data_IF_420886522518
#
_entry.id   IF_420886522518
#
_cell.length_a   1.000
_cell.length_b   1.000
_cell.length_c   1.000
_cell.angle_alpha   90.00
_cell.angle_beta   90.00
_cell.angle_gamma   90.00
#
_symmetry.space_group_name_H-M   'P 1'
#
loop_
_entity.id
_entity.type
_entity.pdbx_description
1 polymer ?
#
# COMPACT_ATOMS: atom_id res chain seq x y z
N UNK A 1 8.72 4.98 9.60
CA UNK A 1 7.65 5.42 11.01
C UNK A 1 8.18 6.08 12.22
N UNK A 2 8.27 6.99 12.54
CA UNK A 2 8.97 7.55 13.71
C UNK A 2 8.38 6.45 15.06
N UNK A 3 8.93 6.00 16.02
CA UNK A 3 8.73 5.17 16.83
C UNK A 3 7.94 5.84 18.12
N UNK A 4 7.51 5.92 17.94
CA UNK A 4 6.26 6.49 19.29
C UNK A 4 5.92 5.62 20.26
N UNK A 5 6.31 5.95 21.34
CA UNK A 5 5.63 5.27 22.91
C UNK A 5 7.35 4.11 22.97
N UNK A 6 8.27 4.58 22.79
CA UNK A 6 9.38 3.53 23.08
C UNK A 6 9.73 3.18 24.42
N UNK A 7 9.05 4.33 25.25
CA UNK A 7 9.34 3.87 26.93
C UNK A 7 8.16 3.10 27.32
N UNK A 8 6.89 2.74 26.45
CA UNK A 8 5.97 1.59 26.59
C UNK A 8 6.33 0.27 26.15
N UNK A 9 5.85 -0.47 27.24
CA UNK A 9 5.72 -1.95 27.30
C UNK A 9 4.80 -2.68 27.81
N UNK A 10 4.33 -4.00 27.32
CA UNK A 10 3.30 -4.83 27.84
C UNK A 10 4.15 -5.96 28.97
N UNK A 11 3.66 -5.68 30.08
CA UNK A 11 4.35 -6.58 31.16
C UNK A 11 3.33 -7.95 31.43
N UNK A 12 3.58 -9.42 30.81
CA UNK A 12 3.28 -10.54 30.69
C UNK A 12 3.09 -11.00 32.28
N UNK A 13 1.74 -11.35 33.20
CA UNK A 13 2.20 -12.04 34.70
C UNK A 13 1.62 -13.57 34.49
N UNK A 14 2.88 -14.71 34.55
CA UNK A 14 2.42 -16.11 34.37
C UNK A 14 2.60 -16.60 35.68
N UNK A 15 1.23 -17.09 36.37
CA UNK A 15 0.00 -17.07 35.93
C UNK A 15 -0.62 -15.46 35.82
N UNK A 16 -1.98 -15.55 35.27
CA UNK A 16 -2.45 -14.58 35.16
C UNK A 16 -3.00 -13.73 36.48
N UNK A 17 -2.92 -12.92 36.56
CA UNK A 17 -3.29 -12.11 37.79
C UNK A 17 -5.07 -12.00 37.73
N UNK A 18 -5.94 -12.29 38.72
CA UNK A 18 -7.32 -11.75 38.52
C UNK A 18 -7.91 -10.51 38.37
N UNK A 19 -8.76 -9.64 38.08
CA UNK A 19 -9.32 -8.31 37.77
C UNK A 19 -9.22 -7.65 39.33
N UNK A 20 -9.90 -8.62 40.35
CA UNK A 20 -10.10 -7.88 41.69
C UNK A 20 -8.22 -7.61 42.11
N UNK A 21 -7.41 -7.98 41.80
CA UNK A 21 -6.21 -7.81 42.31
C UNK A 21 -5.27 -7.32 41.60
N UNK A 22 -5.78 -6.62 40.86
CA UNK A 22 -5.41 -5.40 39.53
C UNK A 22 -3.91 -4.22 40.69
N UNK A 23 -5.07 -3.87 41.27
CA UNK A 23 -4.77 -2.69 42.26
C UNK A 23 -3.02 -2.80 43.00
N UNK A 24 -3.63 -3.98 43.93
CA UNK A 24 -2.52 -4.12 44.37
C UNK A 24 -0.96 -4.82 43.52
N UNK A 25 -1.49 -5.67 42.65
CA UNK A 25 -0.28 -5.98 41.57
C UNK A 25 0.49 -4.58 40.82
N UNK A 26 -0.78 -3.61 40.59
CA UNK A 26 -0.22 -2.68 39.76
C UNK A 26 1.32 -2.02 41.08
N UNK A 27 0.69 -1.81 42.18
CA UNK A 27 1.59 -1.62 43.39
C UNK A 27 2.89 -1.91 43.40
N UNK A 28 2.64 -3.46 43.72
CA UNK A 28 3.63 -4.46 43.58
C UNK A 28 4.60 -4.69 42.48
N UNK A 29 4.32 -4.19 40.90
CA UNK A 29 5.33 -4.21 39.79
C UNK A 29 6.18 -2.93 40.34
N UNK A 30 5.16 -1.48 40.45
CA UNK A 30 6.04 -0.21 40.56
C UNK A 30 6.69 -0.64 41.69
N UNK A 31 6.79 -0.91 42.83
CA UNK A 31 7.73 -1.53 44.38
C UNK A 31 9.00 -2.46 43.08
N UNK A 32 7.88 -3.51 42.67
CA UNK A 32 9.44 -3.92 41.98
C UNK A 32 10.52 -3.50 41.09
N UNK A 33 9.67 -2.74 39.98
CA UNK A 33 11.19 -2.43 39.05
C UNK A 33 11.75 -1.23 39.68
N UNK A 34 11.36 -0.10 41.00
CA UNK A 34 11.88 0.49 41.37
C UNK A 34 12.82 0.29 42.10
N UNK A 35 12.23 -0.52 43.48
CA UNK A 35 13.36 -1.17 44.66
C UNK A 35 14.29 -2.03 44.18
N UNK A 36 14.00 -3.16 43.53
CA UNK A 36 14.52 -4.35 42.62
C UNK A 36 15.60 -4.02 41.63
N UNK A 37 14.60 -3.25 40.81
CA UNK A 37 15.96 -3.08 39.61
C UNK A 37 16.69 -1.65 39.28
N UNK A 38 15.96 -1.08 40.22
CA UNK A 38 16.85 0.58 40.44
C UNK A 38 16.22 1.92 39.00
N UNK A 39 14.94 1.14 38.45
CA UNK A 39 14.35 1.80 37.16
C UNK A 39 13.29 3.01 37.65
N UNK A 40 13.08 3.67 37.23
CA UNK A 40 12.36 4.81 37.07
C UNK A 40 10.73 3.86 36.05
N UNK A 41 9.68 4.10 36.69
CA UNK A 41 7.82 3.61 36.07
C UNK A 41 7.36 4.57 36.43
N UNK A 42 7.08 5.61 35.27
CA UNK A 42 6.01 6.58 35.33
C UNK A 42 4.75 6.37 35.61
N UNK A 43 4.34 5.25 35.11
CA UNK A 43 2.74 4.56 35.36
C UNK A 43 2.74 3.15 34.80
N UNK A 44 1.68 2.79 35.49
CA UNK A 44 1.67 0.82 34.98
C UNK A 44 -0.15 1.21 35.02
N UNK A 45 -0.95 0.65 33.80
CA UNK A 45 -2.36 0.61 33.55
C UNK A 45 -2.89 -0.82 32.88
N UNK A 46 -4.24 -1.10 33.27
CA UNK A 46 -4.57 -2.37 33.04
C UNK A 46 -4.35 -2.58 31.39
N UNK A 47 -3.65 -3.77 31.20
CA UNK A 47 -4.01 -4.51 29.76
C UNK A 47 -5.21 -5.66 29.72
N UNK A 48 -5.84 -5.10 28.79
CA UNK A 48 -6.63 -6.76 28.52
C UNK A 48 -6.09 -8.15 28.79
N UNK A 49 -7.12 -9.06 29.37
CA UNK A 49 -6.42 -10.10 30.24
C UNK A 49 -5.17 -10.45 30.78
N UNK A 50 -4.96 -9.79 32.43
CA UNK A 50 -4.56 -9.76 33.42
C UNK A 50 -3.16 -9.27 33.57
N UNK A 51 -2.91 -8.68 31.95
CA UNK A 51 -1.73 -8.18 31.99
C UNK A 51 -1.06 -6.53 32.25
N UNK A 52 -0.30 -5.37 32.31
CA UNK A 52 -0.55 -4.20 32.96
C UNK A 52 0.62 -3.89 31.76
N UNK A 53 0.13 -2.31 31.40
CA UNK A 53 1.15 -1.43 30.22
C UNK A 53 2.18 -1.15 31.27
N UNK A 54 3.57 -0.58 31.34
CA UNK A 54 4.11 0.13 32.14
C UNK A 54 5.05 0.77 31.24
N UNK A 55 5.28 2.21 31.64
CA UNK A 55 5.62 3.03 30.97
C UNK A 55 6.98 3.30 31.88
N UNK A 56 7.93 3.10 31.32
CA UNK A 56 9.40 3.70 31.98
C UNK A 56 9.91 5.06 31.90
N UNK A 57 10.69 5.08 32.48
CA UNK A 57 10.88 6.80 32.08
C UNK A 57 11.67 7.41 30.93
N UNK A 58 12.50 5.85 30.27
CA UNK A 58 12.51 6.09 28.68
C UNK A 58 13.26 5.09 28.35
N UNK A 59 13.52 4.77 26.68
CA UNK A 59 13.13 3.95 26.27
C UNK A 59 14.46 2.98 26.54
N UNK A 60 15.32 3.12 27.32
CA UNK A 60 17.14 2.22 27.57
C UNK A 60 16.80 1.80 28.97
N UNK A 61 15.67 2.67 29.48
CA UNK A 61 15.09 1.42 30.65
C UNK A 61 14.20 0.21 30.59
N UNK A 62 13.36 0.46 29.41
CA UNK A 62 12.23 -0.52 28.82
C UNK A 62 13.05 -1.92 27.92
N UNK A 63 14.15 -1.01 27.38
CA UNK A 63 15.01 -2.14 26.68
C UNK A 63 15.71 -3.26 27.79
N UNK A 64 16.06 -2.76 28.84
CA UNK A 64 16.89 -3.41 30.28
C UNK A 64 15.78 -4.92 30.43
N UNK A 65 14.31 -4.84 30.22
CA UNK A 65 13.84 -5.84 30.32
C UNK A 65 13.25 -6.79 29.20
N UNK A 66 13.08 -6.51 28.00
CA UNK A 66 12.87 -6.83 26.96
C UNK A 66 13.27 -8.13 26.49
N UNK A 67 12.76 -9.08 26.54
CA UNK A 67 13.08 -10.41 25.57
C UNK A 67 13.20 -11.61 27.55
N UNK A 68 12.99 -10.61 28.11
CA UNK A 68 13.45 -11.39 29.76
C UNK A 68 12.25 -12.52 29.96
N UNK A 69 12.47 -13.59 30.86
CA UNK A 69 11.71 -14.04 32.10
C UNK A 69 12.19 -13.58 33.38
N UNK A 70 11.33 -12.68 34.08
CA UNK A 70 12.01 -12.33 35.54
C UNK A 70 11.07 -12.56 36.34
N UNK A 71 11.96 -13.06 37.74
CA UNK A 71 11.26 -13.47 38.70
C UNK A 71 10.59 -12.36 39.14
N UNK A 72 9.07 -12.72 40.07
CA UNK A 72 8.24 -11.50 40.41
C UNK A 72 7.65 -11.99 41.69
N UNK A 73 8.36 -12.33 42.48
CA UNK A 73 8.27 -12.93 44.06
C UNK A 73 8.05 -14.53 43.99
N UNK A 74 7.55 -14.89 44.82
CA UNK A 74 7.49 -16.93 44.78
C UNK A 74 6.97 -17.17 43.91
N UNK A 75 5.87 -16.90 43.62
CA UNK A 75 4.70 -17.78 42.64
C UNK A 75 4.44 -17.08 41.51
N UNK A 76 5.04 -16.07 40.86
CA UNK A 76 4.59 -15.28 39.09
C UNK A 76 6.09 -15.46 38.90
N UNK A 77 6.03 -15.25 37.50
CA UNK A 77 6.96 -14.92 36.69
C UNK A 77 6.76 -13.72 35.97
N UNK A 78 7.54 -12.61 35.41
CA UNK A 78 6.74 -11.45 34.99
C UNK A 78 7.77 -11.75 32.96
N UNK A 79 7.01 -11.04 31.86
CA UNK A 79 7.81 -11.11 30.52
C UNK A 79 7.15 -9.91 30.04
N UNK A 80 8.65 -8.72 29.59
CA UNK A 80 8.22 -7.68 28.72
C UNK A 80 8.26 -7.56 27.79
N UNK A 81 7.19 -7.64 27.11
CA UNK A 81 7.52 -7.19 25.48
C UNK A 81 6.98 -5.68 24.70
N UNK A 82 7.06 -5.57 23.64
CA UNK A 82 7.39 -3.96 23.33
C UNK A 82 5.86 -4.04 23.03
N UNK A 83 5.56 -2.94 23.16
CA UNK A 83 3.99 -2.37 23.18
C UNK A 83 3.45 -2.72 22.01
N UNK A 84 3.59 -2.29 20.62
CA UNK A 84 3.64 -2.43 19.20
C UNK A 84 3.44 -4.16 19.02
N UNK A 85 4.13 -5.15 19.89
CA UNK A 85 4.32 -6.52 19.82
C UNK A 85 3.26 -7.38 20.20
N UNK A 86 1.97 -6.81 20.92
CA UNK A 86 1.26 -7.75 21.58
C UNK A 86 0.77 -8.60 20.73
N UNK A 87 -0.20 -9.68 21.77
CA UNK A 87 -0.53 -11.25 21.02
C UNK A 87 -1.50 -11.34 19.99
N UNK A 88 -1.60 -9.94 19.65
CA UNK A 88 -2.36 -9.92 18.21
C UNK A 88 -1.89 -8.84 17.31
N UNK A 89 -0.23 -8.67 17.49
CA UNK A 89 0.20 -8.40 16.39
C UNK A 89 0.49 -9.64 15.29
N UNK A 90 0.10 -8.91 13.94
CA UNK A 90 0.66 -10.37 12.97
C UNK A 90 1.71 -9.18 12.16
N UNK A 91 2.82 -9.95 11.67
CA UNK A 91 3.74 -9.62 10.36
C UNK A 91 3.33 -10.49 9.46
N UNK A 92 3.88 -9.51 8.03
CA UNK A 92 3.81 -9.83 7.28
C UNK A 92 4.88 -9.22 5.90
N UNK A 93 5.36 -10.61 5.37
CA UNK A 93 6.53 -9.86 4.63
C UNK A 93 5.64 -9.08 3.61
N UNK A 94 6.80 -7.69 3.08
CA UNK A 94 6.22 -7.23 2.26
C UNK A 94 7.64 -7.06 0.92
N UNK A 95 8.11 -7.90 0.12
CA UNK A 95 8.74 -8.12 -1.06
C UNK A 95 8.97 -7.08 -2.11
N UNK A 96 7.81 -6.99 -2.47
CA UNK A 96 7.91 -6.30 -3.91
C UNK A 96 7.19 -4.94 -3.66
N UNK A 97 7.76 -4.17 -4.40
CA UNK A 97 7.94 -2.47 -4.34
C UNK A 97 6.97 -2.46 -6.21
N UNK A 98 5.77 -1.08 -5.76
CA UNK A 98 5.72 -0.64 -7.13
C UNK A 98 5.49 0.81 -7.36
N UNK A 99 5.38 1.68 -8.43
CA UNK A 99 4.68 2.48 -8.59
C UNK A 99 3.21 2.86 -9.56
N UNK A 100 2.58 3.45 -8.68
CA UNK A 100 1.12 3.40 -9.46
C UNK A 100 1.01 4.67 -9.91
N UNK A 101 0.36 5.12 -11.06
CA UNK A 101 -0.26 6.62 -10.97
C UNK A 101 -2.42 5.73 -10.73
N UNK A 102 -2.54 7.03 -10.54
CA UNK A 102 -3.88 6.74 -9.85
C UNK A 102 -4.18 7.92 -10.76
N UNK A 103 -5.64 8.02 -11.93
CA UNK A 103 -5.81 9.01 -13.21
C UNK A 103 -7.52 9.61 -12.95
N UNK A 104 -7.18 10.39 -12.62
CA UNK A 104 -8.46 11.42 -12.43
C UNK A 104 -8.93 10.87 -10.83
N UNK A 105 -7.91 11.20 -10.08
CA UNK A 105 -8.20 11.11 -8.72
C UNK A 105 -8.64 12.30 -8.41
N UNK A 106 -9.46 12.60 -7.43
CA UNK A 106 -10.33 14.05 -7.18
C UNK A 106 -9.13 14.41 -6.29
N UNK A 107 -8.91 15.94 -6.16
CA UNK A 107 -7.91 16.75 -5.91
C UNK A 107 -8.49 16.62 -4.36
N UNK A 108 -9.62 17.23 -3.77
CA UNK A 108 -10.36 17.09 -2.38
C UNK A 108 -9.54 15.74 -1.98
N UNK A 109 -9.70 15.11 -2.13
CA UNK A 109 -8.61 13.88 -1.33
C UNK A 109 -7.40 13.06 -1.56
N UNK A 110 -6.77 14.38 -2.00
CA UNK A 110 -5.52 13.91 -1.92
C UNK A 110 -4.92 13.80 -1.10
N UNK A 111 -4.82 13.26 -0.25
CA UNK A 111 -4.30 13.65 0.77
C UNK A 111 -3.91 11.81 1.50
N UNK A 112 -2.59 11.91 2.35
CA UNK A 112 -1.92 10.11 2.84
C UNK A 112 -3.45 9.42 3.37
N UNK A 113 -4.57 9.54 4.34
CA UNK A 113 -5.58 9.22 4.94
C UNK A 113 -6.01 8.74 3.84
N UNK A 114 -6.42 9.06 2.64
CA UNK A 114 -7.26 8.84 1.48
C UNK A 114 -6.76 7.80 0.46
N UNK A 115 -5.35 8.34 0.49
CA UNK A 115 -4.46 7.31 -0.79
C UNK A 115 -4.31 6.00 -0.23
N UNK A 116 -4.14 6.39 1.16
CA UNK A 116 -3.83 4.78 1.94
C UNK A 116 -4.72 3.66 1.69
N UNK A 117 -6.11 4.36 1.98
CA UNK A 117 -7.10 3.40 1.74
C UNK A 117 -7.64 3.23 0.38
N UNK A 118 -7.11 4.07 -0.81
CA UNK A 118 -7.20 3.62 -1.60
C UNK A 118 -6.41 2.45 -1.91
N UNK A 119 -5.31 2.48 -1.57
CA UNK A 119 -4.59 0.91 -1.78
C UNK A 119 -4.36 -0.04 -0.89
N UNK A 120 -5.00 -0.34 0.14
CA UNK A 120 -4.79 -0.58 1.02
C UNK A 120 -5.94 -2.39 1.06
N UNK A 121 -5.96 -2.40 0.29
CA UNK A 121 -6.42 -3.99 -0.58
C UNK A 121 -5.25 -4.97 -0.79
N UNK A 122 -4.19 -3.84 -1.45
CA UNK A 122 -3.30 -4.79 -1.93
C UNK A 122 -1.88 -4.17 -1.84
N UNK A 123 -1.46 -2.92 -0.86
CA UNK A 123 -0.56 -2.72 -0.50
C UNK A 123 -0.57 -1.52 1.11
N UNK A 124 0.65 -0.81 1.00
CA UNK A 124 0.53 -0.07 1.62
C UNK A 124 1.38 1.12 1.09
N UNK A 125 1.10 2.56 1.50
CA UNK A 125 1.46 3.59 0.96
C UNK A 125 2.58 3.97 1.53
N UNK A 126 3.98 4.00 0.72
CA UNK A 126 4.67 4.42 1.09
C UNK A 126 5.53 5.46 0.81
N UNK A 127 4.88 6.51 -0.23
CA UNK A 127 5.17 7.86 -0.76
C UNK A 127 4.42 8.32 -1.85
N UNK A 128 4.28 9.11 -1.89
CA UNK A 128 2.61 9.69 -3.08
C UNK A 128 3.39 11.02 -3.48
N UNK A 129 3.46 11.75 -5.00
CA UNK A 129 4.01 12.85 -5.27
C UNK A 129 2.41 13.12 -5.64
N UNK A 130 2.30 14.82 -5.64
CA UNK A 130 1.15 15.44 -6.19
C UNK A 130 1.90 15.68 -7.95
N UNK A 131 1.30 15.73 -8.63
CA UNK A 131 2.16 16.19 -9.71
C UNK A 131 1.54 17.40 -10.33
N UNK A 132 1.94 18.31 -11.13
CA UNK A 132 1.98 19.37 -11.57
C UNK A 132 0.33 19.12 -12.73
N UNK A 133 -0.02 17.84 -12.53
CA UNK A 133 -1.32 17.69 -13.36
C UNK A 133 -2.64 17.24 -12.92
N UNK A 134 -3.50 17.82 -12.57
CA UNK A 134 -4.56 17.69 -11.91
C UNK A 134 -5.28 16.47 -12.06
N UNK A 135 -5.07 15.69 -12.85
CA UNK A 135 -5.63 14.69 -13.47
C UNK A 135 -5.13 13.02 -12.96
N UNK A 136 -3.80 13.49 -11.81
CA UNK A 136 -3.15 12.37 -11.52
C UNK A 136 -2.50 12.71 -10.64
N UNK A 137 -2.18 11.35 -10.00
CA UNK A 137 -1.11 11.73 -8.73
C UNK A 137 -0.13 9.57 -8.89
N UNK A 138 1.10 9.93 -8.77
CA UNK A 138 1.92 8.75 -8.39
C UNK A 138 2.15 8.47 -7.31
N UNK A 139 2.17 7.15 -7.10
CA UNK A 139 2.59 6.62 -5.71
C UNK A 139 3.40 5.81 -5.90
N UNK A 140 4.17 5.27 -4.35
CA UNK A 140 5.24 4.05 -4.53
C UNK A 140 4.29 3.76 -3.16
N UNK A 141 4.30 2.27 -3.39
CA UNK A 141 3.26 1.07 -2.39
C UNK A 141 4.47 0.31 -2.11
N UNK A 142 4.43 -0.63 -0.85
CA UNK A 142 4.71 -2.07 -0.96
C UNK A 142 3.16 -2.88 -1.22
N UNK A 143 3.94 -3.87 -1.99
CA UNK A 143 2.36 -4.97 -1.74
C UNK A 143 2.97 -6.04 -1.34
N UNK A 144 1.53 -6.50 -0.61
CA UNK A 144 1.39 -7.63 0.36
C UNK A 144 1.86 -8.83 -0.72
N UNK A 145 2.30 -9.85 -0.32
CA UNK A 145 2.78 -11.13 -0.79
C UNK A 145 1.03 -11.43 -1.70
N UNK A 146 1.50 -12.46 -2.78
CA UNK A 146 1.12 -12.64 -3.73
C UNK A 146 -0.06 -11.62 -4.29
N UNK A 147 0.05 -10.61 -3.61
CA UNK A 147 -1.35 -9.63 -4.14
C UNK A 147 -0.87 -9.15 -6.05
N UNK A 148 -2.06 -8.88 -6.63
CA UNK A 148 -2.34 -8.55 -7.68
C UNK A 148 -2.76 -7.01 -7.66
N UNK A 149 -2.37 -6.33 -8.53
CA UNK A 149 -2.91 -4.57 -8.92
C UNK A 149 -3.82 -4.42 -9.16
N UNK A 150 -5.15 -4.04 -9.01
CA UNK A 150 -6.55 -4.06 -9.63
C UNK A 150 -6.35 -2.67 -10.74
N UNK A 151 -6.87 -2.78 -11.47
CA UNK A 151 -7.47 -1.45 -12.80
C UNK A 151 -7.94 -0.66 -12.05
N UNK A 152 -8.77 -0.67 -11.19
CA UNK A 152 -9.43 0.49 -10.43
C UNK A 152 -9.08 0.60 -9.06
N UNK A 153 -9.72 1.46 -8.79
CA UNK A 153 -9.77 1.96 -7.22
C UNK A 153 -10.98 2.08 -6.26
N UNK A 154 -11.52 1.69 -5.56
CA UNK A 154 -12.99 2.68 -5.22
C UNK A 154 -12.57 3.08 -4.03
N UNK A 155 -13.31 5.04 -3.78
CA UNK A 155 -12.52 5.46 -2.97
C UNK A 155 -13.86 6.31 -2.52
N UNK A 156 -14.48 6.10 -1.55
CA UNK A 156 -15.45 6.53 -0.51
C UNK A 156 -15.35 7.96 -0.21
N UNK A 157 -16.07 8.59 -0.39
CA UNK A 157 -16.22 9.55 0.54
C UNK A 157 -17.26 10.00 1.41
N UNK A 158 -17.07 10.64 2.37
CA UNK A 158 -18.61 10.65 3.61
C UNK A 158 -19.30 11.96 2.59
N UNK A 159 -20.18 12.56 2.71
CA UNK A 159 -20.63 13.79 2.31
C UNK A 159 -21.63 13.48 3.46
N UNK A 160 -22.43 14.05 4.14
CA UNK A 160 -23.49 14.52 4.96
C UNK A 160 -24.82 13.90 4.31
N UNK A 161 -25.01 13.17 5.30
CA UNK A 161 -26.31 11.74 5.51
C UNK A 161 -25.91 11.14 4.62
N UNK A 162 -24.91 11.07 3.61
CA UNK A 162 -24.44 9.83 2.27
C UNK A 162 -23.42 9.82 2.17
N UNK A 163 -22.75 8.53 1.30
CA UNK A 163 -21.67 8.01 1.10
C UNK A 163 -21.68 8.14 -0.67
N UNK A 164 -20.42 9.36 -1.02
CA UNK A 164 -20.13 8.83 -2.63
C UNK A 164 -18.77 8.28 -2.42
N UNK A 165 -19.18 6.85 -3.51
CA UNK A 165 -18.13 6.14 -4.16
C UNK A 165 -17.72 6.60 -5.60
N UNK A 166 -16.85 7.04 -5.73
CA UNK A 166 -16.18 6.49 -7.58
C UNK A 166 -14.63 5.84 -7.49
N UNK A 167 -14.65 5.18 -9.11
CA UNK A 167 -13.46 4.31 -9.03
C UNK A 167 -12.63 4.81 -9.99
N UNK A 168 -11.36 5.00 -9.52
CA UNK A 168 -10.36 5.72 -10.34
C UNK A 168 -9.81 4.73 -10.87
N UNK A 169 -8.57 4.94 -12.18
CA UNK A 169 -7.99 3.67 -12.99
C UNK A 169 -6.85 3.73 -12.17
N UNK A 170 -6.01 2.49 -12.00
CA UNK A 170 -4.30 2.10 -11.17
C UNK A 170 -3.74 1.70 -12.63
N UNK A 171 -2.66 2.58 -13.30
CA UNK A 171 -1.81 2.19 -14.38
C UNK A 171 -0.58 1.81 -13.74
N UNK A 172 0.56 0.94 -13.65
CA UNK A 172 1.44 0.15 -13.21
C UNK A 172 2.55 1.22 -13.30
N UNK A 173 3.49 1.60 -13.52
CA UNK A 173 4.95 2.38 -13.55
C UNK A 173 6.04 1.43 -13.90
N UNK A 174 5.76 0.76 -12.75
CA UNK A 174 7.19 -0.33 -12.67
C UNK A 174 6.91 -1.83 -13.09
N UNK A 175 7.95 -2.42 -13.96
CA UNK A 175 8.10 -3.46 -14.59
C UNK A 175 8.52 -4.78 -13.68
N UNK A 176 8.99 -5.01 -12.44
CA UNK A 176 10.03 -5.71 -11.97
C UNK A 176 9.16 -6.58 -11.14
N UNK A 177 8.47 -8.11 -11.27
CA UNK A 177 7.77 -9.04 -10.63
C UNK A 177 6.12 -8.58 -10.31
N UNK A 178 5.40 -7.66 -11.00
CA UNK A 178 4.45 -7.19 -10.76
C UNK A 178 3.52 -8.48 -11.18
N UNK A 179 2.57 -9.00 -10.55
CA UNK A 179 1.26 -9.64 -11.53
C UNK A 179 0.19 -8.23 -11.80
N UNK A 180 -0.38 -8.14 -13.18
CA UNK A 180 -2.13 -7.75 -12.82
C UNK A 180 -2.79 -8.44 -12.64
N UNK A 181 -4.28 -7.87 -12.38
CA UNK A 181 -5.29 -8.66 -12.50
C UNK A 181 -5.33 -9.21 -13.79
N UNK A 182 -5.73 -10.21 -14.64
CA UNK A 182 -5.78 -10.51 -15.74
C UNK A 182 -7.60 -10.27 -16.08
N UNK A 183 -7.56 -9.55 -17.02
CA UNK A 183 -8.96 -9.29 -17.09
C UNK A 183 -9.70 -10.00 -18.49
N UNK A 184 -9.03 -11.35 -19.24
CA UNK A 184 -9.16 -11.61 -20.95
C UNK A 184 -10.30 -12.98 -20.51
N UNK A 185 -11.89 -12.59 -20.30
CA UNK A 185 -12.72 -13.11 -21.52
C UNK A 185 -11.95 -12.97 -23.07
N UNK A 186 -11.38 -13.74 -23.24
CA UNK A 186 -10.59 -13.63 -24.41
C UNK A 186 -12.26 -13.23 -25.67
N UNK A 187 -11.48 -11.87 -26.21
CA UNK A 187 -12.57 -11.44 -27.42
C UNK A 187 -12.83 -12.35 -28.26
N UNK A 188 -13.43 -13.00 -28.23
CA UNK A 188 -14.24 -13.80 -29.50
C UNK A 188 -13.37 -13.00 -30.53
N UNK A 189 -12.56 -14.01 -31.72
CA UNK A 189 -11.92 -13.72 -32.70
C UNK A 189 -12.77 -12.94 -34.07
N UNK A 190 -14.35 -13.45 -34.03
CA UNK A 190 -15.57 -12.34 -34.74
C UNK A 190 -16.46 -11.90 -33.87
N UNK A 191 -16.41 -11.28 -33.10
CA UNK A 191 -17.18 -10.52 -32.18
C UNK A 191 -17.29 -9.00 -32.50
N UNK A 192 -18.41 -8.22 -32.90
CA UNK A 192 -18.44 -6.68 -32.66
C UNK A 192 -17.73 -6.64 -31.75
N UNK A 193 -16.18 -6.13 -32.49
CA UNK A 193 -15.54 -4.96 -31.93
C UNK A 193 -16.43 -3.88 -31.18
N UNK A 194 -16.31 -3.70 -29.94
CA UNK A 194 -17.07 -2.32 -29.34
C UNK A 194 -16.58 -1.24 -30.08
N UNK A 195 -17.34 -0.57 -31.01
CA UNK A 195 -17.51 0.38 -32.05
C UNK A 195 -17.02 1.57 -30.95
N UNK A 196 -15.36 1.63 -31.83
CA UNK A 196 -14.60 2.83 -30.75
C UNK A 196 -15.47 4.03 -30.76
N UNK A 197 -14.93 4.41 -29.11
CA UNK A 197 -16.07 6.11 -28.89
C UNK A 197 -15.71 7.35 -30.48
N UNK A 198 -16.50 7.39 -31.00
CA UNK A 198 -16.89 8.20 -32.32
C UNK A 198 -15.84 9.31 -31.52
N UNK A 199 -14.63 9.39 -32.57
CA UNK A 199 -13.89 10.49 -32.38
C UNK A 199 -14.22 12.02 -31.57
N UNK A 200 -13.79 12.44 -30.82
CA UNK A 200 -14.54 13.82 -30.16
C UNK A 200 -14.14 15.04 -31.38
N UNK A 201 -15.16 15.54 -31.43
CA UNK A 201 -15.06 17.49 -32.08
C UNK A 201 -14.12 17.72 -32.09
N UNK A 202 -12.76 18.23 -32.59
CA UNK A 202 -11.87 19.13 -31.91
C UNK A 202 -12.73 20.72 -31.67
N UNK A 203 -11.78 20.98 -30.74
CA UNK A 203 -11.94 22.43 -30.42
C UNK A 203 -12.17 23.48 -31.21
N UNK A 204 -12.70 24.20 -31.60
CA UNK A 204 -12.52 24.99 -32.47
C UNK A 204 -12.40 27.03 -32.10
N UNK A 205 -11.60 26.68 -30.72
CA UNK A 205 -12.00 27.98 -29.86
C UNK A 205 -13.35 28.83 -29.20
N UNK A 206 -13.48 29.58 -28.82
CA UNK A 206 -14.60 30.61 -28.89
C UNK A 206 -14.93 31.48 -30.44
N UNK A 207 -14.12 31.32 -31.31
CA UNK A 207 -14.33 32.18 -32.08
C UNK A 207 -14.06 31.55 -33.46
N UNK A 208 -14.11 29.94 -33.22
CA UNK A 208 -13.89 29.18 -35.15
C UNK A 208 -13.32 30.04 -36.10
N UNK A 209 -11.40 29.42 -35.79
CA UNK A 209 -10.84 29.63 -37.51
C UNK A 209 -9.82 28.82 -37.42
N UNK A 210 -9.72 28.02 -37.97
CA UNK A 210 -8.44 26.30 -38.22
C UNK A 210 -7.32 26.91 -38.96
N UNK A 211 -6.34 27.16 -38.17
CA UNK A 211 -5.05 27.29 -38.42
C UNK A 211 -4.97 25.03 -38.38
N UNK A 212 -5.46 24.16 -39.28
CA UNK A 212 -5.07 22.87 -39.22
C UNK A 212 -3.90 22.25 -40.35
N UNK A 213 -2.64 22.27 -39.47
CA UNK A 213 -1.96 21.73 -40.59
C UNK A 213 -2.63 20.40 -41.58
N UNK A 214 -2.69 20.72 -42.50
CA UNK A 214 -2.56 20.02 -43.76
C UNK A 214 -2.57 18.31 -43.01
N UNK A 215 -3.26 17.60 -43.59
CA UNK A 215 -2.90 16.15 -43.70
C UNK A 215 -1.85 15.57 -44.68
N UNK A 216 -0.49 15.03 -43.86
CA UNK A 216 0.49 14.50 -45.03
C UNK A 216 -0.55 13.47 -45.97
N UNK A 217 -0.89 13.68 -47.30
CA UNK A 217 -1.44 12.24 -47.49
C UNK A 217 -0.12 10.98 -47.06
N UNK A 218 -1.19 9.72 -46.82
CA UNK A 218 -1.20 8.84 -46.63
C UNK A 218 -0.60 8.12 -48.44
N UNK A 219 0.99 7.97 -48.70
CA UNK A 219 1.21 6.99 -49.87
C UNK A 219 0.50 6.03 -50.01
N UNK A 220 -0.08 6.24 -51.27
CA UNK A 220 -0.71 5.39 -52.40
C UNK A 220 0.77 4.21 -52.86
N UNK A 221 1.03 3.93 -51.83
CA UNK A 221 1.62 2.40 -52.60
C UNK A 221 1.03 1.84 -53.73
N UNK A 222 1.11 2.36 -55.08
CA UNK A 222 1.00 1.88 -56.12
C UNK A 222 1.45 0.32 -56.05
N UNK A 223 0.80 -0.51 -56.32
CA UNK A 223 0.67 -2.32 -56.89
C UNK A 223 1.20 -2.03 -58.43
N UNK A 224 2.31 -2.14 -58.25
CA UNK A 224 3.18 -2.42 -59.72
C UNK A 224 3.64 -3.65 -59.79
N UNK A 225 2.83 -4.64 -60.51
CA UNK A 225 2.93 -6.09 -60.16
C UNK A 225 4.30 -6.12 -61.17
N UNK A 226 5.36 -7.48 -60.76
CA UNK A 226 6.13 -8.15 -61.41
C UNK A 226 5.93 -9.17 -62.21
N UNK A 227 5.98 -8.34 -63.13
CA UNK A 227 6.04 -9.30 -64.63
C UNK A 227 7.52 -10.01 -65.37
N UNK A 228 7.16 -11.22 -65.38
CA UNK A 228 8.75 -12.17 -65.46
C UNK A 228 9.22 -11.90 -66.78
N UNK A 229 10.77 -12.25 -66.70
CA UNK A 229 11.48 -12.93 -67.91
C UNK A 229 12.99 -12.29 -67.85
N UNK A 230 13.86 -12.99 -67.24
CA UNK A 230 14.79 -14.15 -67.80
C UNK A 230 15.79 -14.12 -68.89
N UNK A 231 16.90 -14.03 -68.24
CA UNK A 231 18.05 -14.29 -68.69
C UNK A 231 19.49 -14.73 -67.83
N UNK A 232 19.22 -16.29 -68.14
CA UNK A 232 20.60 -16.91 -68.83
C UNK A 232 21.74 -16.60 -68.19
N UNK A 233 22.24 -17.69 -67.20
CA UNK A 233 23.57 -17.77 -66.99
C UNK A 233 23.75 -19.32 -67.43
N UNK A 234 24.45 -19.71 -68.09
CA UNK A 234 24.73 -21.33 -68.30
C UNK A 234 26.10 -21.49 -67.71
N UNK A 235 25.88 -22.52 -66.84
CA UNK A 235 27.18 -23.45 -66.76
C UNK A 235 27.06 -24.72 -66.53
N UNK A 236 27.86 -25.72 -67.79
CA UNK A 236 28.18 -27.16 -67.96
C UNK A 236 29.72 -26.79 -68.57
N UNK A 237 30.89 -26.97 -68.33
CA UNK A 237 31.33 -28.38 -68.92
C UNK A 237 32.34 -28.56 -68.14
N UNK A 238 32.63 -30.10 -68.07
CA UNK A 238 33.63 -31.11 -67.37
C UNK A 238 34.94 -31.09 -67.13
#
# INVERSE_FOLDING_TARGET
MESYNEDLAITYLVPKVNKVDFEPMVAALKEFFVQTHGVHVAEVQPYPIGNAYVLFHNPVERERFLDKIIQFGPDYQIYVGKHNEGKNARFQDMDREAWIMLISFPEDARNNSTICKAVADFGLLHYWNDTNNLARIVAKINLFDGAKIPHGVLVSTSIPLKTRSCMYLVFVLTNKGITMLADEDQLPADGPLFPLPMQAPRWMGLHGNVHAPRPQAIGEESFVGQGAQSAAAMDEDS
#
